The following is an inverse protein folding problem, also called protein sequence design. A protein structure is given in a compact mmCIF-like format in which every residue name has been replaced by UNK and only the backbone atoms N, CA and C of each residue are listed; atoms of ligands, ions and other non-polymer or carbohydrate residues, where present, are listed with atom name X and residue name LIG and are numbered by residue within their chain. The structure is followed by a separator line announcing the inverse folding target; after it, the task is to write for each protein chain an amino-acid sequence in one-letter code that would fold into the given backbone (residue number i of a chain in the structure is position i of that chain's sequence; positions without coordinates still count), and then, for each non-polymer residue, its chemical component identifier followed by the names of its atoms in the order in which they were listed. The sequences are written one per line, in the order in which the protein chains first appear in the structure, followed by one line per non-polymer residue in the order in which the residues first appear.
data_IF_489362521071
#
_entry.id   IF_489362521071
#
_cell.length_a   1.000
_cell.length_b   1.000
_cell.length_c   1.000
_cell.angle_alpha   90.00
_cell.angle_beta   90.00
_cell.angle_gamma   90.00
#
_symmetry.space_group_name_H-M   'P 1'
#
loop_
_entity.id
_entity.type
_entity.pdbx_description
1 polymer ?
#
# COMPACT_ATOMS: atom_id res chain seq x y z
N UNK A 1 7.38 37.84 -9.62
CA UNK A 1 8.26 37.08 -10.57
C UNK A 1 7.28 36.41 -11.39
N UNK A 2 7.54 36.06 -12.57
CA UNK A 2 7.06 35.12 -13.29
C UNK A 2 7.66 33.50 -13.67
N UNK A 3 6.80 32.99 -12.55
CA UNK A 3 7.33 31.32 -12.33
C UNK A 3 7.47 30.86 -13.86
N UNK A 4 8.76 30.14 -14.00
CA UNK A 4 9.09 29.42 -15.50
C UNK A 4 8.03 28.58 -15.34
N UNK A 5 7.38 28.04 -16.36
CA UNK A 5 6.15 27.22 -16.75
C UNK A 5 7.01 26.07 -16.81
N UNK A 6 6.58 25.18 -16.77
CA UNK A 6 7.00 23.88 -17.26
C UNK A 6 6.78 23.05 -18.32
N UNK A 7 7.39 22.64 -19.31
CA UNK A 7 7.47 22.08 -20.22
C UNK A 7 7.27 20.78 -20.12
N UNK A 8 6.13 19.70 -20.98
CA UNK A 8 5.86 18.62 -20.75
C UNK A 8 6.06 17.89 -22.38
N UNK A 9 6.92 17.35 -22.39
CA UNK A 9 6.62 16.69 -23.84
C UNK A 9 5.23 16.10 -24.36
N UNK A 10 5.15 15.78 -25.95
CA UNK A 10 4.06 16.01 -26.23
C UNK A 10 3.92 14.38 -26.16
N UNK A 11 2.71 13.75 -26.18
CA UNK A 11 2.77 12.25 -25.91
C UNK A 11 2.42 11.48 -27.33
N UNK A 12 3.52 10.47 -27.65
CA UNK A 12 4.01 9.90 -28.61
C UNK A 12 3.53 8.38 -28.25
N UNK A 13 3.40 7.65 -29.44
CA UNK A 13 3.45 6.04 -29.31
C UNK A 13 4.59 5.63 -28.47
N UNK A 14 5.99 6.17 -28.87
CA UNK A 14 7.15 5.81 -27.66
C UNK A 14 6.81 6.22 -26.13
N UNK A 15 5.82 7.52 -26.04
CA UNK A 15 6.13 7.68 -24.46
C UNK A 15 4.73 6.73 -23.99
N UNK A 16 3.77 6.40 -24.91
CA UNK A 16 2.69 5.59 -24.36
C UNK A 16 3.22 4.14 -23.98
N UNK A 17 4.31 3.53 -24.49
CA UNK A 17 4.73 2.34 -24.45
C UNK A 17 5.29 2.71 -23.13
N UNK A 18 6.22 3.57 -23.00
CA UNK A 18 7.37 3.58 -21.92
C UNK A 18 6.37 3.78 -20.49
N UNK A 19 5.37 3.88 -20.48
CA UNK A 19 4.27 4.13 -19.09
C UNK A 19 4.01 2.70 -19.17
N UNK A 20 3.76 1.79 -19.95
CA UNK A 20 3.12 0.42 -19.69
C UNK A 20 1.59 0.12 -20.05
N UNK A 21 1.62 1.76 -20.85
CA UNK A 21 -0.22 1.62 -21.38
C UNK A 21 0.27 0.76 -22.99
N UNK A 22 -0.91 0.29 -23.19
CA UNK A 22 -1.03 -0.81 -24.27
C UNK A 22 -1.87 0.17 -24.77
N UNK A 23 -1.63 -0.62 -26.37
CA UNK A 23 -2.98 0.22 -27.67
C UNK A 23 -4.12 0.41 -27.45
N UNK A 24 -4.38 -0.59 -26.59
CA UNK A 24 -6.33 -0.34 -26.66
C UNK A 24 -6.60 -0.02 -25.38
N UNK A 25 -5.51 0.06 -24.47
CA UNK A 25 -5.56 1.04 -23.20
C UNK A 25 -5.68 2.57 -23.53
N UNK A 26 -4.56 2.84 -24.69
CA UNK A 26 -4.43 4.20 -24.73
C UNK A 26 -5.74 4.84 -26.00
N UNK A 27 -6.17 3.94 -26.50
CA UNK A 27 -7.42 4.23 -27.28
C UNK A 27 -8.53 4.29 -26.18
N UNK A 28 -8.84 3.59 -25.66
CA UNK A 28 -9.91 3.42 -23.76
C UNK A 28 -9.32 4.99 -23.65
N UNK A 29 -8.35 5.32 -22.94
CA UNK A 29 -7.94 6.51 -22.66
C UNK A 29 -8.27 7.84 -23.53
N UNK A 30 -8.21 7.64 -24.75
CA UNK A 30 -8.68 8.62 -25.27
C UNK A 30 -10.32 9.16 -25.63
N UNK A 31 -10.72 7.91 -25.92
CA UNK A 31 -12.32 7.64 -25.76
C UNK A 31 -13.02 8.19 -24.22
N UNK A 32 -12.42 7.99 -23.47
CA UNK A 32 -12.88 8.43 -22.18
C UNK A 32 -12.54 9.54 -21.60
N UNK A 33 -11.66 10.68 -22.45
CA UNK A 33 -11.03 11.93 -22.00
C UNK A 33 -12.26 12.52 -23.33
N UNK A 34 -12.45 11.97 -24.48
CA UNK A 34 -12.60 12.68 -26.02
C UNK A 34 -11.01 13.99 -26.19
N UNK A 35 -10.61 13.54 -25.92
CA UNK A 35 -8.78 13.99 -26.54
C UNK A 35 -7.80 13.07 -26.15
N UNK A 36 -6.93 13.62 -27.10
CA UNK A 36 -5.59 13.01 -26.48
C UNK A 36 -5.15 13.69 -25.21
N UNK A 37 -4.71 12.37 -24.27
CA UNK A 37 -4.23 13.40 -22.56
C UNK A 37 -3.10 13.62 -22.91
N UNK A 38 -3.26 14.84 -21.89
CA UNK A 38 -1.94 15.46 -20.85
C UNK A 38 -0.43 14.65 -20.84
N UNK A 39 0.76 14.67 -20.58
CA UNK A 39 1.29 13.92 -19.81
C UNK A 39 1.01 13.48 -18.52
N UNK A 40 0.83 14.63 -18.30
CA UNK A 40 0.44 14.77 -16.57
C UNK A 40 -0.70 13.55 -16.51
N UNK A 41 -1.94 13.22 -17.12
CA UNK A 41 -2.59 12.39 -17.43
C UNK A 41 -2.41 11.18 -17.74
N UNK A 42 -1.52 10.46 -19.06
CA UNK A 42 -0.94 9.64 -19.39
C UNK A 42 -0.12 9.07 -17.90
N UNK A 43 0.55 9.91 -17.18
CA UNK A 43 1.17 9.18 -15.78
C UNK A 43 0.36 8.73 -14.77
N UNK A 44 -1.01 9.47 -14.31
CA UNK A 44 -2.05 9.07 -13.88
C UNK A 44 -2.48 8.10 -14.19
N UNK A 45 -3.19 7.69 -15.45
CA UNK A 45 -3.65 6.68 -16.18
C UNK A 45 -2.46 5.26 -15.57
N UNK A 46 -1.13 6.01 -16.74
CA UNK A 46 0.02 4.31 -16.09
C UNK A 46 -0.21 3.79 -14.62
N UNK A 47 -0.21 4.93 -13.81
CA UNK A 47 0.03 4.21 -12.44
C UNK A 47 -1.37 3.44 -12.03
N UNK A 48 -2.53 3.88 -12.47
CA UNK A 48 -3.51 3.44 -11.51
C UNK A 48 -4.50 2.62 -12.84
N UNK A 49 -3.56 2.40 -13.91
CA UNK A 49 -4.10 1.21 -14.89
C UNK A 49 -2.85 0.22 -14.68
N UNK A 50 -1.77 0.23 -13.67
CA UNK A 50 -1.27 -0.84 -13.35
C UNK A 50 -1.63 -1.76 -12.80
N UNK A 51 -1.03 -3.27 -13.23
CA UNK A 51 -1.71 -4.38 -12.39
C UNK A 51 -1.52 -4.04 -11.03
N UNK A 52 -0.80 -3.52 -10.12
CA UNK A 52 -0.48 -3.22 -8.81
C UNK A 52 -1.89 -2.31 -8.23
N UNK A 53 -2.27 -1.28 -8.88
CA UNK A 53 -3.70 -0.60 -8.48
C UNK A 53 -4.92 -0.76 -9.05
N UNK A 54 -4.89 -1.77 -10.31
CA UNK A 54 -6.31 -1.30 -10.94
C UNK A 54 -6.46 -3.34 -10.83
N UNK A 55 -5.41 -4.44 -10.23
CA UNK A 55 -5.88 -5.63 -10.55
C UNK A 55 -6.60 -6.34 -11.75
N UNK A 56 -6.19 -5.66 -13.24
CA UNK A 56 -6.62 -5.99 -13.89
C UNK A 56 -6.74 -7.20 -14.37
N UNK A 57 -5.76 -8.00 -13.96
CA UNK A 57 -5.77 -9.58 -14.80
C UNK A 57 -6.10 -10.68 -13.65
N UNK A 58 -6.28 -9.72 -12.11
CA UNK A 58 -6.86 -11.04 -11.08
C UNK A 58 -8.06 -10.46 -10.42
N UNK A 59 -8.70 -9.43 -10.63
CA UNK A 59 -9.75 -8.80 -9.84
C UNK A 59 -10.82 -9.81 -10.45
N UNK A 60 -11.28 -9.84 -11.48
CA UNK A 60 -12.28 -11.37 -12.05
C UNK A 60 -12.13 -12.76 -10.94
N UNK A 61 -11.11 -12.75 -10.77
CA UNK A 61 -11.28 -14.25 -10.00
C UNK A 61 -11.36 -14.38 -8.52
N UNK A 62 -10.74 -12.98 -7.97
CA UNK A 62 -11.10 -12.23 -6.55
C UNK A 62 -12.53 -11.89 -6.49
N UNK A 63 -12.69 -11.75 -7.64
CA UNK A 63 -14.75 -11.38 -6.89
C UNK A 63 -15.44 -12.73 -7.50
N UNK A 64 -14.56 -14.23 -7.61
CA UNK A 64 -15.04 -15.35 -6.87
C UNK A 64 -15.55 -15.91 -5.44
N UNK A 65 -14.56 -15.35 -4.97
CA UNK A 65 -14.40 -15.70 -2.92
C UNK A 65 -15.60 -15.17 -2.62
N UNK A 66 -16.12 -16.00 -1.56
CA UNK A 66 -17.31 -15.15 -0.32
C UNK A 66 -16.94 -13.70 0.63
N UNK A 67 -17.81 -12.89 0.36
CA UNK A 67 -17.42 -11.73 0.33
C UNK A 67 -18.70 -11.03 1.51
N UNK A 68 -19.62 -11.61 2.01
CA UNK A 68 -20.67 -11.22 3.05
C UNK A 68 -20.68 -12.67 3.94
N UNK A 69 -20.69 -12.21 5.49
CA UNK A 69 -20.73 -12.72 6.54
C UNK A 69 -21.54 -11.74 7.76
N UNK A 70 -22.15 -12.60 8.81
CA UNK A 70 -22.92 -11.94 9.58
C UNK A 70 -22.13 -11.21 10.81
N UNK A 71 -20.84 -11.41 10.61
CA UNK A 71 -19.61 -10.46 11.60
C UNK A 71 -18.86 -9.36 10.79
N UNK A 72 -19.33 -9.50 9.19
CA UNK A 72 -18.35 -8.69 8.78
C UNK A 72 -19.32 -7.20 8.51
N UNK A 73 -18.80 -5.85 9.15
CA UNK A 73 -19.44 -4.73 9.31
C UNK A 73 -18.72 -3.69 8.00
N UNK A 74 -18.28 -4.22 6.73
CA UNK A 74 -18.16 -3.60 5.88
C UNK A 74 -17.94 -4.93 4.74
N UNK A 75 -18.53 -4.23 3.41
CA UNK A 75 -18.28 -5.23 2.46
C UNK A 75 -17.20 -5.64 1.93
N UNK A 76 -16.21 -7.10 1.59
CA UNK A 76 -15.35 -6.66 1.16
C UNK A 76 -14.54 -6.12 0.02
N UNK A 77 -13.89 -5.48 -0.04
CA UNK A 77 -13.05 -4.63 -0.72
C UNK A 77 -14.08 -2.85 -1.04
N UNK A 78 -14.94 -2.39 0.16
CA UNK A 78 -15.25 -1.55 0.48
C UNK A 78 -14.93 -0.84 0.98
N UNK A 79 -13.57 -0.74 1.60
CA UNK A 79 -12.70 -0.04 2.48
C UNK A 79 -11.49 -0.65 2.59
N UNK A 80 -9.83 0.29 2.90
CA UNK A 80 -9.19 -0.01 3.00
C UNK A 80 -8.56 -1.46 3.69
N UNK A 81 -9.33 -1.87 4.87
CA UNK A 81 -9.12 -3.00 5.47
C UNK A 81 -10.42 -3.69 5.61
N UNK A 82 -10.23 -4.72 6.24
CA UNK A 82 -11.38 -5.74 6.59
C UNK A 82 -11.76 -5.69 8.37
N UNK A 83 -13.25 -5.20 8.43
CA UNK A 83 -14.07 -4.69 9.55
C UNK A 83 -14.88 -5.87 10.00
N UNK A 84 -14.74 -6.18 11.01
CA UNK A 84 -15.29 -7.49 11.51
C UNK A 84 -15.73 -6.90 13.01
N UNK A 85 -17.02 -7.51 13.21
CA UNK A 85 -17.77 -6.77 14.45
C UNK A 85 -17.25 -8.09 15.75
N UNK A 86 -16.06 -7.30 16.79
CA UNK A 86 -16.16 -8.53 17.92
C UNK A 86 -17.31 -8.26 19.23
N UNK A 87 -18.18 -7.42 19.12
CA UNK A 87 -19.29 -7.77 19.99
C UNK A 87 -19.03 -6.39 21.12
N UNK A 88 -19.80 -6.10 21.78
CA UNK A 88 -19.72 -4.89 22.85
C UNK A 88 -19.85 -3.34 22.21
N UNK A 89 -19.59 -3.58 20.32
CA UNK A 89 -19.72 -2.14 20.02
C UNK A 89 -17.92 -2.25 19.80
N UNK A 90 -17.39 -2.90 19.97
CA UNK A 90 -15.87 -3.24 19.35
C UNK A 90 -16.04 -4.03 17.94
N UNK A 91 -14.90 -3.27 16.82
CA UNK A 91 -14.60 -4.33 16.32
C UNK A 91 -12.83 -3.69 16.00
N UNK A 92 -12.57 -5.15 14.39
CA UNK A 92 -11.25 -5.05 14.47
C UNK A 92 -11.08 -4.99 12.88
N UNK A 93 -9.81 -4.33 12.95
CA UNK A 93 -9.79 -3.64 11.66
C UNK A 93 -8.45 -4.58 11.55
N UNK A 94 -8.08 -5.29 9.78
CA UNK A 94 -6.73 -5.72 9.71
C UNK A 94 -7.01 -6.17 8.42
N UNK A 95 -5.75 -5.92 7.98
CA UNK A 95 -5.25 -6.30 6.49
C UNK A 95 -3.61 -6.90 6.34
N UNK A 96 -3.51 -7.37 5.10
CA UNK A 96 -2.59 -8.14 5.05
C UNK A 96 -1.65 -7.32 3.68
N UNK A 97 -1.08 -6.98 3.38
CA UNK A 97 0.01 -6.43 2.58
C UNK A 97 1.58 -6.99 1.55
N UNK A 98 1.76 -7.16 0.88
CA UNK A 98 3.23 -7.10 -0.21
C UNK A 98 4.21 -6.35 -0.38
N UNK A 99 5.48 -6.39 0.00
CA UNK A 99 6.50 -5.70 -0.47
C UNK A 99 7.91 -6.30 -1.15
N UNK A 100 7.30 -7.21 -1.93
CA UNK A 100 8.23 -8.38 -2.30
C UNK A 100 9.42 -7.93 -3.71
N UNK A 101 8.97 -7.04 -4.43
CA UNK A 101 9.64 -6.05 -5.25
C UNK A 101 10.80 -5.31 -4.44
N UNK A 102 10.30 -4.34 -3.92
CA UNK A 102 11.32 -3.18 -3.10
C UNK A 102 12.10 -4.33 -1.97
N UNK A 103 11.56 -5.26 -1.32
CA UNK A 103 12.17 -5.88 -0.67
C UNK A 103 13.38 -6.60 -1.04
N UNK A 104 13.11 -6.87 -2.80
CA UNK A 104 14.26 -7.84 -3.29
C UNK A 104 15.40 -7.03 -3.97
N UNK A 105 15.42 -5.78 -3.84
CA UNK A 105 16.67 -4.34 -4.34
C UNK A 105 17.26 -4.39 -3.37
N UNK A 106 16.14 -3.80 -2.18
CA UNK A 106 16.60 -3.17 -0.94
C UNK A 106 15.86 -3.83 0.15
N UNK A 107 16.17 -4.51 1.43
CA UNK A 107 15.43 -5.18 1.83
C UNK A 107 14.84 -4.90 3.04
N UNK A 108 16.06 -3.56 3.67
CA UNK A 108 15.87 -3.08 4.58
C UNK A 108 14.41 -1.97 4.69
N UNK A 109 14.84 -0.90 4.02
CA UNK A 109 13.45 -0.33 3.57
C UNK A 109 12.12 -0.91 2.95
N UNK A 110 13.06 -1.58 1.70
CA UNK A 110 11.78 -2.76 1.30
C UNK A 110 10.77 -3.08 2.33
N UNK A 111 10.67 -3.93 3.61
CA UNK A 111 10.47 -4.21 4.23
C UNK A 111 9.81 -3.22 5.25
N UNK A 112 10.77 -2.23 6.00
CA UNK A 112 10.13 -1.54 6.89
C UNK A 112 9.01 -0.53 6.23
N UNK A 113 9.36 -0.50 4.68
CA UNK A 113 8.23 1.12 4.46
C UNK A 113 6.72 -0.20 3.80
N UNK A 114 7.12 -1.45 3.94
CA UNK A 114 5.79 -2.37 4.08
C UNK A 114 4.83 -2.40 5.31
N UNK A 115 5.95 -2.47 6.24
CA UNK A 115 5.21 -2.63 7.60
C UNK A 115 4.62 -0.76 7.90
N UNK A 116 5.29 -0.28 7.43
CA UNK A 116 4.43 1.03 7.87
C UNK A 116 3.12 1.23 7.23
N UNK A 117 3.30 0.73 5.55
CA UNK A 117 2.05 1.01 4.72
C UNK A 117 1.01 0.48 5.07
N UNK A 118 1.11 -1.23 6.14
CA UNK A 118 0.02 -1.95 6.34
C UNK A 118 -0.48 -1.61 7.78
N UNK A 119 0.44 -0.21 8.59
CA UNK A 119 -0.27 0.01 9.57
C UNK A 119 -1.06 1.58 9.51
N UNK A 120 -0.69 2.17 8.29
CA UNK A 120 -1.59 3.42 7.89
C UNK A 120 -2.69 2.54 7.35
N UNK A 121 -2.92 1.65 6.50
CA UNK A 121 -4.12 1.07 6.22
C UNK A 121 -4.71 0.95 7.41
N UNK A 122 -4.79 0.01 8.49
CA UNK A 122 -5.25 -0.06 9.80
C UNK A 122 -5.39 1.31 10.32
N UNK A 123 -5.21 1.83 10.74
CA UNK A 123 -5.19 3.21 11.48
C UNK A 123 -6.06 4.50 10.44
N UNK A 124 -6.13 4.59 9.42
CA UNK A 124 -6.77 5.27 8.63
C UNK A 124 -7.76 4.92 8.51
N UNK A 125 -8.64 3.99 8.73
CA UNK A 125 -10.14 3.31 9.47
C UNK A 125 -10.07 3.52 10.84
N UNK A 126 -9.86 4.38 11.43
CA UNK A 126 -9.99 4.75 12.97
C UNK A 126 -9.62 3.57 13.63
N UNK A 127 -8.72 2.54 13.56
CA UNK A 127 -8.44 1.45 14.33
C UNK A 127 -7.09 1.36 14.44
N UNK A 128 -7.02 1.44 15.88
CA UNK A 128 -5.50 1.54 17.05
C UNK A 128 -4.59 0.14 16.29
N UNK A 129 -3.53 0.17 15.95
CA UNK A 129 -2.78 -1.25 16.00
C UNK A 129 -2.23 -1.78 17.21
N UNK A 130 -2.47 -2.64 17.27
CA UNK A 130 -2.41 -3.83 18.93
C UNK A 130 -1.32 -4.43 18.21
N UNK A 131 -1.22 -5.61 17.17
CA UNK A 131 -0.32 -6.32 16.84
C UNK A 131 -0.27 -6.65 15.24
N UNK A 132 1.28 -7.01 15.05
CA UNK A 132 1.34 -7.51 13.58
C UNK A 132 2.11 -8.71 13.03
N UNK A 133 1.74 -9.49 12.00
CA UNK A 133 2.50 -10.51 12.09
C UNK A 133 2.83 -10.62 10.55
N UNK A 134 4.47 -11.34 10.54
CA UNK A 134 4.67 -11.19 8.62
C UNK A 134 4.75 -12.21 8.05
N UNK A 135 4.53 -12.69 6.85
CA UNK A 135 4.47 -13.70 6.53
C UNK A 135 5.94 -13.92 5.38
N UNK A 136 6.83 -14.34 5.19
CA UNK A 136 8.32 -14.34 5.07
C UNK A 136 8.78 -15.91 4.13
N UNK A 137 9.15 -15.46 3.02
CA UNK A 137 9.72 -16.31 1.79
C UNK A 137 11.00 -16.27 1.32
N UNK A 138 11.66 -17.09 1.27
CA UNK A 138 13.38 -16.69 1.37
C UNK A 138 13.90 -18.39 0.53
N UNK A 139 15.07 -18.19 -0.61
CA UNK A 139 15.59 -19.00 -1.52
C UNK A 139 16.51 -19.61 0.08
N UNK A 140 17.29 -20.60 -0.53
CA UNK A 140 18.38 -20.84 0.48
C UNK A 140 18.88 -20.63 0.88
N UNK A 141 19.11 -20.68 2.18
CA UNK A 141 20.13 -20.21 3.19
C UNK A 141 21.76 -20.23 2.86
N UNK A 142 21.95 -21.28 2.05
CA UNK A 142 23.21 -21.56 1.73
C UNK A 142 23.79 -20.30 0.79
N UNK A 143 22.77 -20.02 0.08
CA UNK A 143 23.31 -18.92 -0.80
C UNK A 143 23.53 -17.58 -0.21
N UNK A 144 24.62 -16.83 -0.34
CA UNK A 144 24.65 -15.31 0.30
C UNK A 144 23.41 -14.36 0.40
N UNK A 145 23.07 -13.83 -0.47
CA UNK A 145 22.20 -13.14 -0.81
C UNK A 145 20.77 -13.37 -0.50
N UNK A 146 20.45 -14.99 -0.14
CA UNK A 146 19.24 -15.02 0.54
C UNK A 146 19.05 -14.95 1.79
N UNK A 147 20.61 -14.88 2.31
CA UNK A 147 21.22 -15.26 4.15
C UNK A 147 20.90 -13.56 4.18
N UNK A 148 21.50 -12.91 3.28
CA UNK A 148 21.28 -10.94 3.23
C UNK A 148 20.14 -10.33 3.20
N UNK A 149 19.30 -10.87 2.63
CA UNK A 149 17.61 -10.81 2.01
C UNK A 149 16.90 -10.92 3.43
N UNK A 150 17.16 -12.17 3.96
CA UNK A 150 16.49 -12.38 5.42
C UNK A 150 16.72 -11.59 6.31
N UNK A 151 18.32 -11.81 6.95
CA UNK A 151 18.81 -10.67 7.52
C UNK A 151 18.06 -9.18 7.71
N UNK A 152 18.23 -8.62 6.30
CA UNK A 152 18.19 -6.95 6.65
C UNK A 152 16.42 -6.74 6.64
N UNK A 153 15.84 -7.55 6.15
CA UNK A 153 14.07 -8.12 6.05
C UNK A 153 13.73 -8.04 7.33
N UNK A 154 14.00 -8.87 8.15
CA UNK A 154 13.98 -9.19 9.34
C UNK A 154 13.94 -7.88 10.53
N UNK A 155 15.37 -7.06 9.88
CA UNK A 155 15.87 -5.79 10.59
C UNK A 155 15.21 -4.53 10.21
N UNK A 156 14.19 -4.56 9.16
CA UNK A 156 13.63 -3.51 8.78
C UNK A 156 12.03 -3.86 9.43
N UNK A 157 11.58 -5.26 9.54
CA UNK A 157 10.85 -5.36 10.31
C UNK A 157 10.81 -4.74 11.80
N UNK A 158 11.53 -5.16 12.40
CA UNK A 158 11.92 -5.08 13.80
C UNK A 158 12.18 -3.61 13.85
N UNK A 159 12.95 -2.50 13.19
CA UNK A 159 12.94 -1.12 13.41
C UNK A 159 11.75 -0.37 13.39
N UNK A 160 11.32 -0.91 12.51
CA UNK A 160 9.88 0.01 12.22
C UNK A 160 8.75 -0.22 13.16
N UNK A 161 8.54 -1.42 13.65
CA UNK A 161 7.72 -2.05 14.44
C UNK A 161 7.75 -1.64 15.76
N UNK A 162 8.96 -1.77 15.92
CA UNK A 162 9.58 -1.06 17.27
C UNK A 162 9.61 -0.03 17.67
N UNK A 163 10.01 1.19 16.46
CA UNK A 163 10.13 2.48 16.78
C UNK A 163 8.15 2.80 16.57
N UNK A 164 7.95 2.53 16.48
CA UNK A 164 5.87 3.02 16.45
C UNK A 164 5.61 2.46 17.61
N UNK A 165 6.01 1.40 18.23
CA UNK A 165 5.75 0.80 19.34
C UNK A 165 4.26 -0.61 19.17
N UNK A 166 4.51 -0.92 18.10
CA UNK A 166 3.06 -2.14 17.39
C UNK A 166 4.04 -3.34 17.43
N UNK A 167 3.52 -3.99 18.48
CA UNK A 167 4.74 -5.30 18.55
C UNK A 167 4.28 -6.52 17.37
N UNK A 168 5.41 -7.40 17.14
CA UNK A 168 4.84 -7.96 15.69
C UNK A 168 4.99 -9.53 16.82
N UNK A 169 3.34 -10.05 16.89
CA UNK A 169 3.30 -11.51 17.62
C UNK A 169 3.53 -12.69 17.29
N UNK A 170 3.55 -12.90 15.85
CA UNK A 170 3.69 -13.95 15.23
C UNK A 170 3.80 -13.86 13.54
N UNK A 171 4.22 -15.08 13.04
CA UNK A 171 4.28 -15.34 11.41
C UNK A 171 5.00 -15.89 11.20
N UNK A 172 5.59 -16.76 10.01
CA UNK A 172 6.16 -17.51 9.06
C UNK A 172 7.17 -17.71 8.68
N UNK A 173 8.08 -18.14 8.56
CA UNK A 173 9.09 -18.51 7.44
C UNK A 173 9.20 -19.11 6.78
N UNK A 174 9.21 -19.68 5.28
CA UNK A 174 9.67 -20.30 4.58
C UNK A 174 11.13 -20.34 3.51
N UNK A 175 11.83 -21.54 3.82
CA UNK A 175 12.99 -21.04 2.74
C UNK A 175 12.52 -22.15 1.81
N UNK A 176 12.99 -21.85 0.45
CA UNK A 176 12.50 -22.49 -1.08
C UNK A 176 13.40 -22.26 -1.70
N UNK A 177 13.88 -22.41 -2.67
CA UNK A 177 15.06 -22.78 -3.88
C UNK A 177 13.88 -21.51 -4.60
N UNK A 178 12.45 -21.68 -5.01
CA UNK A 178 11.76 -21.30 -5.66
C UNK A 178 11.86 -19.59 -5.35
N UNK A 179 11.86 -19.30 -4.10
CA UNK A 179 12.10 -17.90 -3.91
C UNK A 179 13.22 -17.24 -4.13
N UNK A 180 14.39 -17.70 -4.58
CA UNK A 180 15.95 -17.23 -4.78
C UNK A 180 15.80 -16.13 -5.93
N UNK A 181 16.24 -14.74 -5.63
CA UNK A 181 16.32 -13.95 -6.18
C UNK A 181 14.75 -13.01 -6.14
N UNK A 182 13.61 -13.51 -5.82
CA UNK A 182 12.97 -12.66 -5.44
C UNK A 182 11.56 -13.34 -4.17
N UNK A 183 11.91 -12.67 -2.85
CA UNK A 183 11.68 -13.34 -1.83
C UNK A 183 10.06 -12.47 -1.85
N UNK A 184 9.60 -13.19 -0.90
CA UNK A 184 7.97 -12.52 -0.47
C UNK A 184 7.82 -12.49 0.72
N UNK A 185 7.63 -10.96 0.95
CA UNK A 185 7.79 -10.39 2.40
C UNK A 185 6.45 -9.61 2.19
N UNK A 186 5.62 -10.49 3.11
CA UNK A 186 3.62 -10.24 3.46
C UNK A 186 4.12 -9.75 5.10
N UNK A 187 3.44 -8.20 5.21
CA UNK A 187 3.27 -8.19 6.11
C UNK A 187 1.70 -7.68 6.82
N UNK A 188 1.59 -8.58 8.06
CA UNK A 188 0.12 -7.88 8.36
C UNK A 188 -0.02 -7.08 9.66
N UNK A 189 -1.38 -6.38 9.57
CA UNK A 189 -1.41 -5.94 10.97
C UNK A 189 -2.86 -5.76 11.04
N UNK A 190 -3.36 -5.70 12.37
CA UNK A 190 -4.36 -5.91 13.64
C UNK A 190 -4.93 -4.94 14.18
N UNK A 191 -5.73 -3.89 14.20
CA UNK A 191 -6.24 -3.14 15.29
C UNK A 191 -7.58 -3.05 15.66
N UNK A 192 -7.70 -2.35 16.69
CA UNK A 192 -9.28 -2.67 17.67
C UNK A 192 -9.55 -1.15 17.63
N UNK A 193 -11.01 -1.05 17.45
CA UNK A 193 -11.58 0.56 17.58
C UNK A 193 -12.88 -0.07 18.05
N UNK A 194 -13.93 1.40 18.39
CA UNK A 194 -15.46 1.34 18.63
C UNK A 194 -15.67 1.49 17.22
N UNK A 195 -16.53 0.65 16.81
CA UNK A 195 -17.55 0.37 15.16
C UNK A 195 -17.90 1.61 15.29
N UNK A 196 -18.15 2.70 16.21
CA UNK A 196 -18.89 4.10 14.98
C UNK A 196 -18.01 4.77 15.02
N UNK A 197 -16.52 4.20 15.71
CA UNK A 197 -15.21 5.64 15.32
C UNK A 197 -14.74 4.93 13.79
N UNK A 198 -15.60 4.54 13.27
CA UNK A 198 -15.25 4.11 11.55
C UNK A 198 -14.94 5.20 10.53
N UNK A 199 -13.65 5.59 10.10
CA UNK A 199 -13.46 6.69 9.47
C UNK A 199 -13.48 6.03 7.92
N UNK A 200 -14.35 6.21 6.73
CA UNK A 200 -14.02 5.96 5.35
C UNK A 200 -13.85 6.71 4.59
N UNK A 201 -12.69 5.90 3.39
CA UNK A 201 -12.24 6.72 2.60
C UNK A 201 -13.32 7.29 1.27
N UNK A 202 -13.70 8.56 1.65
CA UNK A 202 -14.83 8.99 0.99
C UNK A 202 -14.45 10.60 0.64
N UNK A 203 -14.62 11.22 -0.01
CA UNK A 203 -14.82 12.71 -0.63
C UNK A 203 -16.00 13.05 -0.42
N UNK A 204 -16.79 13.75 -0.11
CA UNK A 204 -18.24 14.16 -0.46
C UNK A 204 -18.40 15.75 0.18
N UNK A 205 -19.46 16.23 -0.21
CA UNK A 205 -20.00 17.58 0.06
C UNK A 205 -19.28 18.49 -0.44
N UNK A 206 -20.09 19.03 -1.53
CA UNK A 206 -19.34 20.20 -2.17
C UNK A 206 -19.08 21.14 -1.45
N UNK A 207 -17.55 21.76 -1.79
CA UNK A 207 -17.13 22.77 -0.92
C UNK A 207 -16.59 22.44 0.02
N UNK A 208 -16.19 21.39 0.94
CA UNK A 208 -15.95 20.93 1.52
C UNK A 208 -13.96 20.85 1.52
N UNK A 209 -13.23 21.02 1.86
CA UNK A 209 -11.52 21.43 1.94
C UNK A 209 -11.25 20.14 2.32
N UNK A 210 -10.19 19.78 1.43
CA UNK A 210 -9.02 19.03 0.90
C UNK A 210 -8.04 18.93 1.49
N UNK A 211 -7.15 18.37 2.33
CA UNK A 211 -6.27 18.57 3.38
C UNK A 211 -4.86 17.56 3.00
N UNK A 212 -3.76 17.69 2.12
CA UNK A 212 -2.73 16.56 2.99
C UNK A 212 -2.29 16.88 4.29
N UNK A 213 -1.42 15.99 4.91
CA UNK A 213 -1.23 15.66 6.21
C UNK A 213 -0.36 14.84 6.25
N UNK A 214 0.49 15.22 7.48
CA UNK A 214 1.98 14.22 7.57
C UNK A 214 3.01 14.87 6.71
N UNK A 215 3.73 14.27 6.53
CA UNK A 215 5.43 14.41 5.74
C UNK A 215 5.27 15.44 4.28
N UNK A 216 6.04 15.94 4.14
CA UNK A 216 6.26 16.88 2.67
C UNK A 216 6.33 15.97 1.38
N UNK A 217 6.09 16.11 0.25
CA UNK A 217 6.46 15.47 -1.29
C UNK A 217 7.37 15.78 -1.76
N UNK A 218 8.30 14.25 -1.59
CA UNK A 218 9.35 14.64 -2.29
C UNK A 218 9.81 13.35 -4.35
N UNK A 219 10.37 13.39 -4.31
CA UNK A 219 10.31 12.20 -5.66
C UNK A 219 11.01 10.67 -5.32
N UNK A 220 10.24 10.91 -4.35
CA UNK A 220 10.29 8.68 -3.82
C UNK A 220 9.17 7.82 -4.72
N UNK A 221 10.06 7.01 -5.01
CA UNK A 221 9.14 6.29 -5.88
C UNK A 221 7.91 5.95 -7.02
N UNK A 222 8.60 7.80 -7.59
CA UNK A 222 8.35 7.75 -9.12
C UNK A 222 7.91 6.51 -10.02
N UNK A 223 7.24 6.10 -10.65
CA UNK A 223 7.14 4.76 -11.09
C UNK A 223 7.25 3.61 -9.91
N UNK A 224 6.55 3.47 -9.11
CA UNK A 224 7.22 2.24 -7.59
C UNK A 224 5.92 1.60 -8.29
N UNK A 225 4.76 1.59 -8.47
CA UNK A 225 3.50 0.56 -9.14
C UNK A 225 3.67 0.34 -9.89
N UNK A 226 4.81 0.85 -10.98
CA UNK A 226 4.60 0.35 -12.40
C UNK A 226 5.83 -0.55 -12.36
N UNK A 227 7.01 -0.35 -11.29
CA UNK A 227 7.96 -1.49 -11.37
C UNK A 227 8.19 -2.24 -10.28
N UNK A 228 6.90 -2.23 -9.64
CA UNK A 228 6.40 -3.53 -9.00
C UNK A 228 5.46 -4.25 -10.17
N UNK A 229 5.22 -3.90 -10.79
CA UNK A 229 4.54 -4.97 -11.39
C UNK A 229 5.46 -5.40 -13.12
N UNK A 230 6.62 -5.00 -12.84
CA UNK A 230 8.02 -5.65 -13.93
C UNK A 230 8.72 -6.90 -13.61
N UNK A 231 9.12 -7.66 -14.36
CA UNK A 231 9.80 -8.85 -13.26
C UNK A 231 11.29 -8.09 -13.37
N UNK A 232 11.85 -8.77 -12.02
CA UNK A 232 13.47 -8.71 -11.44
C UNK A 232 14.22 -9.46 -12.80
N UNK A 233 15.35 -7.97 -13.16
CA UNK A 233 16.49 -8.24 -13.99
C UNK A 233 17.48 -8.00 -13.13
N UNK A 234 18.66 -7.92 -13.90
CA UNK A 234 19.70 -7.57 -13.54
C UNK A 234 19.74 -5.95 -13.59
N UNK A 235 19.63 -5.49 -14.76
CA UNK A 235 19.04 -3.99 -14.65
C UNK A 235 18.28 -3.27 -13.62
N UNK A 236 16.96 -4.06 -12.76
CA UNK A 236 16.62 -3.34 -12.63
C UNK A 236 16.94 -3.29 -10.81
N UNK A 237 18.29 -3.95 -10.44
CA UNK A 237 18.92 -3.63 -9.88
C UNK A 237 19.78 -2.44 -9.18
N UNK A 238 19.94 -1.82 -10.49
CA UNK A 238 20.55 -0.63 -10.73
C UNK A 238 19.22 0.45 -10.26
N UNK A 239 18.20 0.37 -9.88
CA UNK A 239 17.26 1.35 -9.74
C UNK A 239 17.24 1.20 -8.08
N UNK A 240 17.89 0.95 -6.99
CA UNK A 240 18.35 1.10 -5.92
C UNK A 240 17.68 2.76 -5.75
N UNK A 241 17.51 3.84 -6.23
CA UNK A 241 17.51 5.22 -5.62
C UNK A 241 16.10 5.25 -5.61
N UNK A 242 15.07 4.54 -5.98
CA UNK A 242 13.74 4.48 -6.16
C UNK A 242 12.81 3.81 -4.68
N UNK A 243 13.57 3.46 -3.99
CA UNK A 243 13.27 2.41 -2.71
C UNK A 243 13.18 3.90 -1.87
N UNK A 244 11.60 3.33 -1.22
CA UNK A 244 11.37 5.13 -0.11
C UNK A 244 11.96 4.89 1.39
N UNK A 245 12.33 5.62 1.66
CA UNK A 245 13.24 5.49 3.42
C UNK A 245 11.87 5.48 4.04
N UNK A 246 11.56 4.41 4.89
CA UNK A 246 10.53 4.86 6.28
C UNK A 246 10.82 5.86 7.40
N UNK A 247 9.85 6.72 7.83
CA UNK A 247 10.31 7.24 9.20
C UNK A 247 9.34 7.30 10.27
N UNK A 248 9.70 6.14 10.90
CA UNK A 248 8.41 5.52 11.86
C UNK A 248 8.21 6.59 12.83
N UNK A 249 9.07 7.66 13.24
CA UNK A 249 9.17 8.66 14.45
C UNK A 249 7.44 9.41 13.84
N UNK A 250 7.96 9.64 12.59
CA UNK A 250 6.82 10.56 11.71
C UNK A 250 5.69 9.96 11.61
N UNK A 251 5.39 8.90 11.26
CA UNK A 251 4.27 7.72 10.93
C UNK A 251 3.79 7.41 12.66
N UNK A 252 4.24 7.28 13.66
CA UNK A 252 4.02 7.23 15.03
C UNK A 252 3.12 8.77 15.46
N UNK A 253 3.42 9.91 14.70
CA UNK A 253 2.59 10.83 15.49
C UNK A 253 1.23 11.17 14.32
N UNK A 254 1.54 10.54 13.06
CA UNK A 254 0.55 10.42 12.15
C UNK A 254 -0.73 10.09 12.53
N UNK A 255 -0.21 8.49 13.18
CA UNK A 255 -0.88 7.47 14.01
C UNK A 255 -1.78 8.23 15.12
N UNK A 256 -1.93 8.93 16.11
CA UNK A 256 -1.96 9.85 17.03
C UNK A 256 -2.78 10.26 16.69
N UNK A 257 -2.21 11.87 15.56
CA UNK A 257 -3.20 12.23 14.96
C UNK A 257 -4.56 11.65 14.67
N UNK A 258 -4.63 10.98 13.67
CA UNK A 258 -5.75 10.17 12.98
C UNK A 258 -6.32 9.41 13.76
N UNK A 259 -5.99 9.20 14.65
CA UNK A 259 -7.11 8.17 16.14
C UNK A 259 -7.70 9.51 16.85
N UNK A 260 -7.00 11.11 16.62
CA UNK A 260 -7.97 11.70 17.33
C UNK A 260 -8.90 12.10 16.38
N UNK A 261 -8.89 11.96 15.16
CA UNK A 261 -9.97 12.29 14.19
C UNK A 261 -10.93 11.10 13.99
N UNK A 262 -11.16 10.28 14.66
CA UNK A 262 -12.04 9.10 14.62
C UNK A 262 -12.99 9.56 15.32
N UNK A 263 -14.46 9.02 15.16
CA UNK A 263 -15.76 9.64 15.72
C UNK A 263 -15.60 11.33 15.90
N UNK A 264 -15.12 12.00 14.98
CA UNK A 264 -15.33 13.44 14.83
C UNK A 264 -16.62 13.78 14.19
N UNK A 265 -17.28 14.01 14.25
CA UNK A 265 -18.65 14.45 13.59
C UNK A 265 -18.35 15.82 12.06
N UNK A 266 -17.59 16.07 12.11
CA UNK A 266 -16.85 17.06 11.31
C UNK A 266 -16.24 16.42 10.44
N UNK A 267 -15.46 14.94 10.41
CA UNK A 267 -14.31 14.53 9.70
C UNK A 267 -15.48 14.04 8.48
N UNK A 268 -15.04 13.97 7.47
CA UNK A 268 -15.73 13.41 6.23
C UNK A 268 -14.93 12.57 6.00
N UNK A 269 -14.24 12.26 5.60
CA UNK A 269 -13.20 11.16 5.23
C UNK A 269 -11.72 11.09 4.91
N UNK A 270 -10.73 9.92 5.43
CA UNK A 270 -9.56 9.73 5.07
C UNK A 270 -8.79 8.81 4.64
N UNK A 271 -8.13 9.23 3.87
CA UNK A 271 -6.98 7.97 2.73
C UNK A 271 -5.96 8.14 2.72
N UNK A 272 -4.96 6.95 3.71
CA UNK A 272 -3.64 6.96 3.37
C UNK A 272 -2.87 7.27 1.87
N UNK A 273 -1.87 7.37 1.89
CA UNK A 273 -1.15 7.61 0.11
C UNK A 273 -0.10 7.13 0.00
N UNK A 274 -0.14 6.09 -0.31
CA UNK A 274 0.54 4.62 -0.57
C UNK A 274 0.70 4.49 -2.40
N UNK A 275 1.14 3.74 -2.89
CA UNK A 275 1.12 3.87 -4.42
C UNK A 275 0.42 4.97 -5.29
N UNK A 276 1.02 5.80 -5.97
CA UNK A 276 0.48 6.71 -6.75
C UNK A 276 0.07 7.80 -5.97
N UNK A 277 0.15 7.58 -4.62
CA UNK A 277 0.17 9.10 -3.83
C UNK A 277 -1.44 10.04 -3.50
N UNK A 278 -0.52 11.51 -4.02
CA UNK A 278 -1.94 12.24 -4.58
C UNK A 278 -2.88 11.15 -5.42
N UNK A 279 -2.53 11.05 -6.36
CA UNK A 279 -3.77 10.68 -7.61
C UNK A 279 -4.12 9.42 -6.84
N UNK A 280 -3.98 8.37 -6.46
CA UNK A 280 -4.46 7.07 -5.87
C UNK A 280 -5.38 7.74 -5.02
N UNK A 281 -5.20 8.25 -3.72
CA UNK A 281 -6.30 8.72 -2.95
C UNK A 281 -7.30 9.94 -3.19
N UNK A 282 -7.00 10.55 -4.26
CA UNK A 282 -8.19 11.45 -4.68
C UNK A 282 -8.74 10.88 -5.59
N UNK A 283 -8.08 9.92 -6.30
CA UNK A 283 -9.26 9.71 -6.71
C UNK A 283 -10.59 8.46 -6.79
N UNK A 284 -9.38 7.55 -5.63
CA UNK A 284 -10.72 6.41 -5.17
C UNK A 284 -11.68 7.31 -4.10
N UNK A 285 -11.21 8.34 -3.71
CA UNK A 285 -11.99 9.06 -2.25
C UNK A 285 -13.23 9.60 -3.24
N UNK A 286 -13.19 10.22 -4.18
CA UNK A 286 -13.94 11.12 -4.92
C UNK A 286 -14.82 10.14 -6.03
N UNK A 287 -14.34 9.16 -6.53
CA UNK A 287 -15.15 8.06 -7.01
C UNK A 287 -16.31 7.32 -6.18
N UNK A 288 -15.83 6.67 -5.03
CA UNK A 288 -16.34 6.43 -3.60
C UNK A 288 -17.33 7.33 -3.11
N UNK A 289 -17.18 8.94 -3.24
CA UNK A 289 -17.90 10.16 -2.80
C UNK A 289 -19.22 10.43 -4.12
N UNK A 290 -19.10 9.90 -5.04
CA UNK A 290 -19.55 10.14 -6.65
C UNK A 290 -19.53 12.09 -6.36
N UNK A 291 -18.13 12.54 -5.93
CA UNK A 291 -17.95 13.76 -6.26
C UNK A 291 -16.85 13.57 -7.02
N UNK A 292 -16.62 15.25 -7.48
CA UNK A 292 -15.06 15.42 -7.55
C UNK A 292 -14.07 15.94 -6.84
N UNK A 293 -12.85 16.21 -6.80
CA UNK A 293 -11.77 16.64 -6.52
C UNK A 293 -11.01 17.81 -7.02
N UNK A 294 -10.85 18.85 -7.22
CA UNK A 294 -9.91 20.03 -7.37
C UNK A 294 -9.10 20.19 -6.24
N UNK A 295 -7.59 20.39 -6.78
CA UNK A 295 -6.43 20.09 -6.32
C UNK A 295 -5.51 21.08 -6.99
N UNK A 296 -4.60 22.47 -5.85
CA UNK A 296 -3.63 23.56 -6.24
C UNK A 296 -2.34 22.22 -5.95
N UNK A 297 -1.54 22.13 -6.85
CA UNK A 297 -0.38 21.85 -6.90
C UNK A 297 0.78 23.02 -6.13
N UNK A 298 0.20 24.24 -6.39
CA UNK A 298 1.04 24.92 -6.06
C UNK A 298 1.14 24.99 -4.17
N UNK A 299 0.49 24.81 -3.65
CA UNK A 299 -0.17 24.59 -2.27
C UNK A 299 0.13 22.85 -1.44
N UNK A 300 0.63 21.85 -2.25
CA UNK A 300 1.29 20.91 -1.97
C UNK A 300 2.52 21.00 -0.99
N UNK A 301 2.79 20.45 0.19
CA UNK A 301 4.26 20.82 0.74
C UNK A 301 5.21 19.86 -0.22
N UNK A 302 6.02 20.90 -0.39
CA UNK A 302 7.34 19.65 -1.21
C UNK A 302 8.22 20.09 -0.41
N UNK A 303 9.47 18.86 -0.06
CA UNK A 303 10.62 19.11 0.49
C UNK A 303 11.44 19.29 -0.71
N UNK A 304 11.41 18.65 -1.97
CA UNK A 304 12.21 19.49 -3.05
C UNK A 304 11.67 20.60 -3.96
N UNK A 305 13.07 21.63 -4.64
CA UNK A 305 12.47 22.44 -5.12
C UNK A 305 12.34 21.90 -6.77
N UNK A 306 11.45 22.94 -7.50
CA UNK A 306 11.15 22.77 -8.83
C UNK A 306 10.53 21.18 -9.13
N UNK A 307 9.83 20.67 -8.23
CA UNK A 307 9.05 19.42 -8.93
C UNK A 307 7.58 19.77 -9.86
N UNK A 308 7.59 19.01 -10.52
CA UNK A 308 6.44 19.49 -11.73
C UNK A 308 5.29 18.60 -11.24
N UNK A 309 4.35 18.66 -12.17
CA UNK A 309 2.80 18.26 -11.94
C UNK A 309 2.67 16.63 -11.99
N UNK A 310 3.53 16.09 -12.73
CA UNK A 310 4.05 14.68 -13.18
C UNK A 310 4.64 14.46 -12.09
N UNK A 311 5.81 14.90 -10.83
CA UNK A 311 6.33 14.35 -10.16
C UNK A 311 5.64 14.23 -8.49
N UNK A 312 5.17 15.33 -8.71
CA UNK A 312 3.90 16.04 -7.59
C UNK A 312 2.76 14.83 -7.38
N UNK A 313 2.07 13.98 -8.64
CA UNK A 313 0.97 13.68 -8.54
C UNK A 313 1.09 11.93 -8.58
N UNK A 314 2.59 11.35 -8.85
CA UNK A 314 3.14 10.30 -8.74
C UNK A 314 4.18 10.22 -7.56
N UNK A 315 4.06 11.00 -6.66
CA UNK A 315 5.06 10.63 -5.75
C UNK A 315 4.91 10.25 -5.02
N UNK A 316 5.20 8.68 -4.41
CA UNK A 316 4.83 7.84 -3.17
C UNK A 316 5.58 7.98 -2.30
N UNK A 317 6.07 9.42 -1.86
CA UNK A 317 6.43 9.65 -0.26
C UNK A 317 5.75 8.97 0.67
N UNK A 318 6.32 8.62 1.70
CA UNK A 318 5.65 8.12 2.63
C UNK A 318 4.70 8.97 3.81
N UNK A 319 4.40 8.54 5.02
CA UNK A 319 4.25 8.84 6.38
C UNK A 319 3.09 10.06 5.76
N UNK A 320 1.84 10.31 4.66
CA UNK A 320 1.28 11.20 4.08
C UNK A 320 -0.36 10.46 4.63
N UNK A 321 -1.51 11.29 4.08
CA UNK A 321 -2.78 10.69 4.33
C UNK A 321 -3.73 12.24 3.30
N UNK A 322 -4.42 12.04 2.83
CA UNK A 322 -5.62 13.21 2.29
C UNK A 322 -6.85 13.15 3.08
N UNK A 323 -6.88 14.10 3.93
CA UNK A 323 -8.43 14.23 4.86
C UNK A 323 -9.29 15.40 4.11
N UNK A 324 -10.39 14.73 4.11
CA UNK A 324 -11.64 16.01 4.31
C UNK A 324 -12.91 15.98 5.40
N UNK A 325 -12.83 17.40 5.51
CA UNK A 325 -13.54 18.01 6.28
C UNK A 325 -14.67 18.51 6.15
N UNK A 326 -15.79 18.79 6.68
CA UNK A 326 -17.17 19.66 6.94
C UNK A 326 -16.37 21.11 7.07
N UNK A 327 -16.92 21.75 5.69
CA UNK A 327 -16.20 23.70 5.82
C UNK A 327 -16.67 24.41 7.12
N UNK A 328 -15.66 25.30 7.08
CA UNK A 328 -15.64 25.78 8.37
C UNK A 328 -15.21 24.86 9.50
N UNK A 329 -15.18 23.75 10.11
CA UNK A 329 -14.00 23.08 10.60
C UNK A 329 -12.35 22.65 10.38
N UNK A 330 -11.95 23.47 9.70
CA UNK A 330 -10.27 23.55 8.91
C UNK A 330 -9.42 24.04 10.24
N UNK A 331 -9.78 24.97 11.07
CA UNK A 331 -9.28 25.51 12.54
C UNK A 331 -9.12 23.91 13.22
N UNK A 332 -10.04 23.27 13.38
CA UNK A 332 -10.07 22.57 14.37
C UNK A 332 -9.25 21.02 13.90
N UNK A 333 -8.94 21.32 12.59
CA UNK A 333 -8.12 19.93 11.73
C UNK A 333 -6.94 20.46 11.95
N UNK A 334 -6.67 21.84 11.79
CA UNK A 334 -5.24 22.46 12.60
C UNK A 334 -4.31 22.11 13.56
N UNK A 335 -5.32 22.53 14.26
CA UNK A 335 -5.33 22.29 15.96
C UNK A 335 -4.80 21.09 16.03
N UNK A 336 -5.09 19.36 15.55
CA UNK A 336 -5.14 18.42 16.45
C UNK A 336 -3.16 17.58 15.40
N UNK A 337 -3.19 18.69 14.45
CA UNK A 337 -2.09 18.32 13.74
C UNK A 337 -0.71 19.06 14.02
N UNK A 338 -1.40 20.44 14.27
CA UNK A 338 -0.16 20.88 14.94
C UNK A 338 0.31 20.63 16.57
N UNK A 339 -0.58 20.05 17.40
CA UNK A 339 -0.64 19.35 18.49
C UNK A 339 0.64 18.29 18.29
N UNK A 340 0.51 17.62 17.36
CA UNK A 340 1.23 16.25 17.27
C UNK A 340 2.20 16.81 16.04
N UNK A 341 2.76 18.19 16.35
CA UNK A 341 3.42 18.56 15.25
C UNK A 341 4.04 18.08 13.40
N UNK A 342 2.71 17.59 12.98
CA UNK A 342 2.47 17.97 11.77
C UNK A 342 2.08 19.22 11.21
N UNK A 343 2.51 18.11 9.46
CA UNK A 343 1.68 19.66 8.83
C UNK A 343 0.95 19.33 8.06
N UNK A 344 -0.14 20.25 7.99
CA UNK A 344 -1.56 20.25 8.08
C UNK A 344 -1.88 21.13 6.75
N UNK A 345 -1.78 21.18 5.63
CA UNK A 345 -2.48 22.32 4.56
C UNK A 345 -3.46 21.85 3.66
N UNK A 346 -4.26 22.71 3.27
CA UNK A 346 -5.62 22.98 2.76
C UNK A 346 -4.65 22.94 1.37
N UNK A 347 -5.14 21.97 0.19
CA UNK A 347 -4.63 22.00 -1.03
C UNK A 347 -5.86 21.61 -2.32
N UNK A 348 -6.91 21.76 -1.65
CA UNK A 348 -8.18 21.53 -3.05
C UNK A 348 -9.30 21.43 -2.04
N UNK A 349 -10.26 21.27 -3.18
CA UNK A 349 -11.97 21.29 -2.57
C UNK A 349 -12.64 20.09 -3.46
N UNK A 350 -13.71 19.72 -2.57
CA UNK A 350 -14.49 18.82 -2.75
C UNK A 350 -15.70 19.49 -4.21
N UNK A 351 -15.65 18.86 -5.14
CA UNK A 351 -16.35 19.41 -6.28
C UNK A 351 -17.64 18.98 -7.08
N UNK A 352 -18.61 19.09 -8.03
CA UNK A 352 -19.37 18.42 -8.61
C UNK A 352 -19.15 17.81 -9.58
N UNK A 353 -17.69 17.98 -9.84
CA UNK A 353 -17.54 17.87 -11.66
C UNK A 353 -17.84 16.07 -11.50
N UNK A 354 -17.55 15.44 -10.80
CA UNK A 354 -16.56 13.44 -10.98
C UNK A 354 -15.53 13.74 -11.37
N UNK A 355 -14.79 14.91 -11.64
CA UNK A 355 -13.13 14.75 -12.21
C UNK A 355 -12.28 14.94 -11.26
N UNK A 356 -11.29 14.44 -11.04
CA UNK A 356 -10.06 14.99 -10.84
C UNK A 356 -9.50 16.00 -11.77
N UNK A 357 -9.63 17.23 -11.06
CA UNK A 357 -9.09 18.60 -11.44
C UNK A 357 -7.79 19.02 -11.00
N UNK A 358 -6.79 18.74 -11.26
CA UNK A 358 -5.35 19.52 -11.09
C UNK A 358 -4.70 20.45 -11.78
N UNK A 359 -4.40 21.83 -10.70
CA UNK A 359 -3.87 22.92 -11.20
C UNK A 359 -2.78 22.93 -10.40
N UNK A 360 -1.28 23.80 -11.31
CA UNK A 360 -0.26 23.85 -11.04
C UNK A 360 0.08 24.99 -11.94
N UNK A 361 0.82 26.04 -11.04
CA UNK A 361 1.02 27.78 -11.86
C UNK A 361 -0.06 28.10 -12.20
N UNK A 362 -1.20 28.51 -12.05
CA UNK A 362 -2.44 28.63 -12.47
C UNK A 362 -3.16 28.21 -13.81
N UNK A 363 -2.30 27.22 -14.45
CA UNK A 363 -2.74 26.04 -15.16
C UNK A 363 -3.65 24.84 -14.83
N UNK A 364 -4.70 24.39 -15.76
CA UNK A 364 -5.26 23.35 -15.83
C UNK A 364 -4.48 22.16 -16.20
N UNK A 365 -3.80 21.16 -15.67
CA UNK A 365 -2.72 19.86 -15.97
C UNK A 365 -3.55 18.66 -16.07
N UNK A 366 -4.33 18.42 -15.51
CA UNK A 366 -5.01 16.90 -15.36
C UNK A 366 -6.39 17.68 -15.35
N UNK A 367 -7.54 16.56 -16.26
CA UNK A 367 -8.62 16.95 -15.44
C UNK A 367 -9.60 15.38 -16.39
N UNK A 368 -9.77 14.84 -15.40
CA UNK A 368 -9.66 13.52 -15.59
C UNK A 368 -11.04 13.05 -14.85
N UNK A 369 -11.68 12.09 -15.25
CA UNK A 369 -13.28 11.64 -15.16
C UNK A 369 -12.82 10.78 -13.68
N UNK A 370 -12.98 10.65 -12.56
CA UNK A 370 -12.54 9.79 -11.55
C UNK A 370 -13.00 8.21 -11.43
N UNK A 371 -14.19 8.12 -11.87
CA UNK A 371 -14.31 6.49 -12.24
C UNK A 371 -13.50 6.04 -13.05
N UNK A 372 -12.83 6.81 -13.97
CA UNK A 372 -12.22 6.04 -15.07
C UNK A 372 -10.73 5.73 -14.04
N UNK A 373 -10.36 6.03 -13.20
CA UNK A 373 -9.24 6.05 -12.67
C UNK A 373 -9.38 4.59 -11.64
N UNK A 374 -10.11 4.45 -10.88
CA UNK A 374 -10.90 3.65 -10.09
C UNK A 374 -11.03 1.88 -10.19
N UNK A 375 -10.58 1.06 -8.90
CA UNK A 375 -11.20 -0.42 -9.08
C UNK A 375 -12.57 -0.34 -9.37
N UNK A 376 -13.62 -1.11 -9.91
CA UNK A 376 -14.67 -0.90 -9.67
C UNK A 376 -15.28 0.03 -10.81
N UNK A 377 -14.21 0.92 -11.48
CA UNK A 377 -15.26 1.95 -12.45
C UNK A 377 -14.52 1.12 -13.65
N UNK A 378 -14.51 2.51 -14.43
CA UNK A 378 -13.90 2.09 -15.67
C UNK A 378 -12.51 1.53 -16.16
N UNK A 379 -11.50 1.32 -14.69
CA UNK A 379 -10.55 0.44 -15.07
C UNK A 379 -10.33 -0.58 -15.91
N UNK A 380 -8.93 -0.83 -16.97
CA UNK A 380 -9.47 -2.56 -17.78
C UNK A 380 -9.12 -3.25 -16.81
N UNK A 381 -10.06 -4.37 -17.08
CA UNK A 381 -10.15 -5.89 -16.77
C UNK A 381 -10.16 -7.08 -17.71
N UNK A 382 -9.10 -8.20 -17.68
CA UNK A 382 -8.88 -9.13 -18.40
C UNK A 382 -9.35 -10.30 -17.86
N UNK A 383 -9.90 -11.19 -19.63
CA UNK A 383 -9.87 -12.79 -18.92
C UNK A 383 -8.78 -13.24 -19.49
N UNK A 384 -7.78 -13.42 -18.68
CA UNK A 384 -6.55 -13.69 -18.96
C UNK A 384 -6.76 -15.57 -19.01
N UNK A 385 -6.04 -15.93 -20.19
CA UNK A 385 -6.41 -17.41 -20.70
C UNK A 385 -5.65 -18.14 -19.84
N UNK A 386 -5.82 -19.27 -19.05
CA UNK A 386 -5.18 -19.98 -18.44
C UNK A 386 -5.47 -21.58 -19.30
N UNK A 387 -4.25 -22.39 -18.18
CA UNK A 387 -3.87 -23.87 -19.03
C UNK A 387 -3.15 -24.66 -17.47
N UNK A 388 -3.98 -25.29 -16.96
CA UNK A 388 -2.98 -25.91 -16.02
C UNK A 388 -1.97 -26.56 -16.49
N UNK A 389 -0.52 -26.72 -15.60
CA UNK A 389 0.43 -27.38 -16.11
C UNK A 389 0.86 -28.50 -16.19
N UNK A 390 1.54 -29.02 -17.21
CA UNK A 390 1.41 -30.64 -17.22
C UNK A 390 2.59 -31.25 -16.63
N UNK A 391 3.13 -30.37 -15.79
CA UNK A 391 4.15 -31.21 -14.89
C UNK A 391 3.38 -31.54 -13.56
N UNK A 392 2.18 -30.70 -13.01
CA UNK A 392 1.85 -31.45 -12.05
C UNK A 392 1.17 -32.78 -12.13
N UNK A 393 0.73 -33.31 -13.44
CA UNK A 393 0.17 -34.37 -13.55
C UNK A 393 0.90 -35.54 -13.18
N UNK A 394 2.56 -34.84 -13.11
CA UNK A 394 3.41 -36.38 -12.73
C UNK A 394 3.90 -35.73 -11.36
N UNK A 395 3.85 -34.64 -10.74
CA UNK A 395 4.32 -34.47 -8.97
C UNK A 395 3.24 -34.92 -8.21
N UNK A 396 1.84 -34.85 -9.00
CA UNK A 396 0.68 -35.45 -7.70
C UNK A 396 0.70 -36.62 -7.90
N UNK A 397 1.41 -37.67 -8.34
CA UNK A 397 1.36 -39.04 -8.59
C UNK A 397 1.90 -39.38 -7.09
N UNK A 398 2.72 -38.54 -6.61
CA UNK A 398 3.33 -38.80 -5.46
C UNK A 398 2.90 -39.87 -4.25
N UNK A 399 3.27 -41.28 -3.93
CA UNK A 399 2.66 -41.90 -2.98
C UNK A 399 3.39 -42.16 -2.06
N UNK A 400 3.44 -41.65 -0.76
CA UNK A 400 4.54 -41.67 0.38
C UNK A 400 4.55 -43.43 0.85
N UNK A 401 3.78 -44.12 0.51
CA UNK A 401 3.82 -45.77 1.28
C UNK A 401 5.17 -46.40 0.35
N UNK A 402 5.12 -45.74 -0.74
CA UNK A 402 6.56 -46.10 -1.88
C UNK A 402 7.37 -46.35 -1.48
N UNK A 403 8.12 -45.44 -0.02
CA UNK A 403 9.37 -45.22 0.41
C UNK A 403 9.52 -46.14 1.65
N UNK A 404 10.73 -46.20 1.59
CA UNK A 404 10.93 -47.13 2.73
C UNK A 404 11.45 -46.20 3.96
N UNK A 405 10.83 -46.36 5.49
CA UNK A 405 11.40 -45.84 6.48
C UNK A 405 12.96 -45.96 6.41
N UNK A 406 13.01 -44.74 6.45
CA UNK A 406 15.13 -44.98 7.21
C UNK A 406 15.31 -45.51 8.47
N UNK A 407 15.40 -46.43 8.59
CA UNK A 407 15.64 -47.31 9.98
C UNK A 407 16.20 -46.00 10.88
N UNK A 408 17.10 -45.68 10.53
CA UNK A 408 18.21 -44.37 11.59
C UNK A 408 17.21 -43.51 12.24
N UNK A 409 16.06 -43.27 13.22
CA UNK A 409 14.90 -42.44 13.33
C UNK A 409 15.90 -41.22 14.09
N UNK A 410 16.65 -41.70 14.88
CA UNK A 410 17.78 -40.35 15.77
C UNK A 410 18.15 -38.73 14.79
N UNK A 411 18.88 -40.32 13.50
CA UNK A 411 19.85 -39.13 12.39
C UNK A 411 18.57 -38.35 11.51
N UNK A 412 17.15 -39.14 11.12
CA UNK A 412 16.25 -38.11 10.69
C UNK A 412 15.80 -37.34 10.96
N UNK A 413 15.33 -37.48 12.87
CA UNK A 413 14.60 -36.94 13.67
C UNK A 413 15.91 -35.31 13.49
N UNK A 414 17.08 -35.34 13.79
CA UNK A 414 17.63 -34.25 13.45
C UNK A 414 17.65 -34.04 12.52
N UNK A 415 17.83 -34.87 11.48
CA UNK A 415 17.68 -33.85 9.74
C UNK A 415 16.68 -33.04 9.51
N UNK A 416 15.64 -33.43 10.40
CA UNK A 416 14.13 -32.78 10.42
C UNK A 416 14.35 -31.46 10.96
N UNK A 417 14.85 -31.92 12.88
CA UNK A 417 15.26 -30.18 12.99
C UNK A 417 15.79 -29.81 13.09
N UNK A 418 17.01 -29.42 11.90
CA UNK A 418 17.36 -28.64 11.47
C UNK A 418 17.11 -28.05 9.97
N UNK A 419 16.39 -28.72 9.64
CA UNK A 419 15.70 -27.96 8.23
C UNK A 419 15.26 -26.70 8.74
N UNK A 420 15.91 -25.54 7.50
CA UNK A 420 15.06 -23.80 8.50
C UNK A 420 13.41 -24.50 8.25
N UNK A 421 13.20 -24.98 7.56
CA UNK A 421 11.63 -24.67 7.51
C UNK A 421 11.11 -25.39 9.43
N UNK A 422 11.48 -26.11 9.79
CA UNK A 422 11.14 -26.83 11.15
C UNK A 422 12.35 -26.40 12.37
N UNK A 423 12.74 -26.00 12.03
CA UNK A 423 13.81 -25.07 12.95
C UNK A 423 13.42 -23.72 13.83
N UNK A 424 13.84 -23.83 15.36
CA UNK A 424 13.14 -22.21 15.51
C UNK A 424 13.45 -21.08 14.85
N UNK A 425 12.31 -20.38 14.78
CA UNK A 425 12.17 -19.13 14.53
C UNK A 425 12.51 -18.24 15.48
N UNK A 426 13.58 -18.06 16.77
CA UNK A 426 13.90 -17.62 17.55
C UNK A 426 14.60 -16.11 17.17
N UNK A 427 15.68 -16.26 16.12
CA UNK A 427 16.44 -15.78 15.32
C UNK A 427 15.26 -14.47 14.78
N UNK A 428 14.49 -14.50 14.34
CA UNK A 428 13.76 -13.62 13.19
C UNK A 428 12.59 -12.83 14.88
N UNK A 429 12.08 -13.72 15.51
CA UNK A 429 10.88 -13.20 17.11
C UNK A 429 11.83 -12.71 17.89
N UNK A 430 13.02 -12.65 18.24
CA UNK A 430 13.46 -12.30 19.56
C UNK A 430 14.20 -10.49 18.87
N UNK A 431 14.04 -10.47 17.87
CA UNK A 431 14.46 -9.03 17.20
C UNK A 431 13.38 -7.88 17.72
N UNK A 432 11.96 -8.61 17.24
CA UNK A 432 10.55 -7.49 17.37
C UNK A 432 10.24 -7.67 19.08
N UNK A 433 9.96 -6.48 18.85
CA UNK A 433 9.01 -6.40 20.47
C UNK A 433 7.60 -6.95 20.89
N UNK A 434 7.58 -7.32 21.51
CA UNK A 434 5.97 -8.26 22.03
C UNK A 434 5.28 -7.82 23.35
N UNK A 435 6.37 -6.84 23.72
CA UNK A 435 5.84 -6.49 25.06
C UNK A 435 4.81 -4.93 25.19
N UNK A 436 5.53 -4.06 24.23
CA UNK A 436 5.00 -2.97 24.40
C UNK A 436 3.62 -2.72 24.27
N UNK A 437 2.84 -1.86 25.07
CA UNK A 437 1.73 -1.65 25.57
C UNK A 437 1.04 -2.62 26.62
N UNK A 438 1.78 -3.53 26.64
CA UNK A 438 1.65 -4.34 27.95
C UNK A 438 0.30 -5.55 28.08
N UNK A 439 0.15 -5.62 26.69
CA UNK A 439 -1.67 -6.38 26.30
C UNK A 439 -1.23 -7.50 25.57
N UNK A 440 -0.05 -7.87 25.01
CA UNK A 440 0.05 -9.30 24.72
C UNK A 440 0.07 -10.24 25.67
N UNK A 441 -0.77 -11.19 25.52
CA UNK A 441 -0.62 -12.39 26.35
C UNK A 441 -0.16 -13.50 26.04
N UNK A 442 -0.27 -14.21 24.40
CA UNK A 442 0.62 -14.88 24.12
C UNK A 442 2.01 -14.12 22.88
N UNK A 443 2.53 -14.83 23.40
CA UNK A 443 3.87 -14.14 22.88
C UNK A 443 4.96 -15.12 21.62
N UNK A 444 5.33 -14.79 20.66
CA UNK A 444 6.38 -15.31 19.71
C UNK A 444 7.04 -16.59 20.58
N UNK A 445 6.58 -17.35 19.44
CA UNK A 445 7.25 -19.25 19.66
C UNK A 445 6.64 -19.93 20.51
N UNK A 446 4.93 -19.04 20.00
CA UNK A 446 3.80 -20.49 21.22
C UNK A 446 2.92 -21.00 19.55
N UNK A 447 1.93 -21.93 19.84
CA UNK A 447 1.14 -22.21 18.80
C UNK A 447 0.22 -21.50 18.22
N UNK A 448 -0.19 -19.86 18.62
CA UNK A 448 -0.96 -18.91 18.03
C UNK A 448 -0.69 -17.85 18.71
#
# INVERSE_FOLDING_TARGET
MIKEKFKYPKVSDSIVKEHGISKDEYIKIKKTLDREPTFVELGIYSVMWSEHCSYKSSIKMLKTLPRSGDKLLVDAGEENAGLVDLGDGLATSFKIESHNHPSAVEPYEGAATGVGGIMRDVFTMGARPIASLNSLRFGSLDVPRNRFLLEHVVEGIADYGNCLGIPTVGGEVVIEDSYSGNPLVNAMTVGIMNSKDLISAIAEGIGNPVFIVGSSTGRDGIHGATFASEELTEETESKKSNVQVGDPFTEKLLLEASLELAGKDWLVGMQDMGAAGITCSCSEMSAKGKSGIKINLDLVPLREKHMNAYEIMLSESQERMLVVVKKGNEQKLKDIFNKWELDCTEVGVVTETGNLEVFHQDELVANIPTESLVLGGDAPQYDMPYKVPSYLNEINIYNVDKYELLNDLNSNLLKLLSNPNIASKSYVYNQYDSTVRTNTVLGPGSDS
#
